data_IF_747206098900
#
_entry.id   IF_747206098900
#
_cell.length_a   1.000
_cell.length_b   1.000
_cell.length_c   1.000
_cell.angle_alpha   90.00
_cell.angle_beta   90.00
_cell.angle_gamma   90.00
#
_symmetry.space_group_name_H-M   'P 1'
#
loop_
_entity.id
_entity.type
_entity.pdbx_description
1 polymer ?
#
# COMPACT_ATOMS: atom_id res chain seq x y z
N UNK A 1 -27.41 48.51 -24.72
CA UNK A 1 -26.76 47.68 -24.25
C UNK A 1 -26.33 47.60 -23.09
N UNK A 2 -26.91 48.24 -22.18
CA UNK A 2 -26.09 48.26 -21.17
C UNK A 2 -26.69 47.98 -19.92
N UNK A 3 -27.93 47.43 -19.73
CA UNK A 3 -28.86 46.43 -18.83
C UNK A 3 -28.71 45.23 -18.49
N UNK A 4 -27.76 44.34 -19.83
CA UNK A 4 -27.92 42.94 -19.89
C UNK A 4 -26.17 42.85 -18.90
N UNK A 5 -25.23 43.34 -18.82
CA UNK A 5 -24.17 42.98 -18.01
C UNK A 5 -24.36 43.35 -16.98
N UNK A 6 -24.88 44.21 -15.82
CA UNK A 6 -25.02 44.25 -14.63
C UNK A 6 -25.81 43.10 -14.07
N UNK A 7 -26.54 42.18 -14.58
CA UNK A 7 -27.35 40.67 -14.27
C UNK A 7 -26.44 39.59 -14.07
N UNK A 8 -25.31 39.63 -15.41
CA UNK A 8 -24.00 38.92 -15.05
C UNK A 8 -23.18 38.80 -13.93
N UNK A 9 -22.66 40.00 -13.67
CA UNK A 9 -21.35 40.42 -12.67
C UNK A 9 -22.26 40.18 -11.18
N UNK A 10 -23.26 40.73 -11.36
CA UNK A 10 -24.22 40.02 -10.06
C UNK A 10 -24.24 38.95 -9.42
N UNK A 11 -24.46 37.59 -10.62
CA UNK A 11 -24.70 36.46 -10.35
C UNK A 11 -22.83 35.84 -10.00
N UNK A 12 -22.17 36.18 -10.55
CA UNK A 12 -20.79 35.89 -10.04
C UNK A 12 -19.87 36.24 -9.24
N UNK A 13 -20.45 37.35 -8.52
CA UNK A 13 -19.96 37.69 -7.23
C UNK A 13 -20.79 36.97 -6.09
N UNK A 14 -22.07 36.92 -6.27
CA UNK A 14 -23.05 35.98 -5.45
C UNK A 14 -22.27 34.33 -5.51
N UNK A 15 -21.94 33.77 -6.49
CA UNK A 15 -21.03 32.53 -6.75
C UNK A 15 -20.05 32.30 -5.96
N UNK A 16 -19.01 33.49 -6.15
CA UNK A 16 -18.23 33.99 -5.26
C UNK A 16 -18.34 33.56 -3.76
N UNK A 17 -19.37 34.30 -3.09
CA UNK A 17 -19.01 34.55 -1.88
C UNK A 17 -19.66 33.50 -1.21
N UNK A 18 -20.56 32.36 -2.25
CA UNK A 18 -20.52 31.13 -1.32
C UNK A 18 -19.99 30.14 -1.26
N UNK A 19 -19.16 29.96 -2.59
CA UNK A 19 -17.40 28.89 -2.86
C UNK A 19 -16.69 29.59 -1.11
N UNK A 20 -16.55 30.92 -1.11
CA UNK A 20 -16.33 31.25 -0.17
C UNK A 20 -16.38 31.37 1.46
N UNK A 21 -17.47 30.99 1.50
CA UNK A 21 -18.01 30.68 2.73
C UNK A 21 -18.48 29.30 3.36
N UNK A 22 -18.35 28.24 2.16
CA UNK A 22 -18.20 26.91 2.19
C UNK A 22 -16.43 26.50 2.52
N UNK A 23 -15.67 27.62 1.58
CA UNK A 23 -13.97 26.85 2.43
C UNK A 23 -14.18 27.80 3.33
N UNK A 24 -14.47 28.87 4.28
CA UNK A 24 -13.94 28.94 5.55
C UNK A 24 -14.86 28.26 6.32
N UNK A 25 -15.52 27.41 6.06
CA UNK A 25 -16.70 26.89 7.45
C UNK A 25 -16.11 25.44 7.27
N UNK A 26 -15.13 24.76 6.17
CA UNK A 26 -14.37 23.68 6.33
C UNK A 26 -12.87 23.85 6.32
N UNK A 27 -12.51 24.82 6.19
CA UNK A 27 -11.10 25.71 7.17
C UNK A 27 -11.24 25.27 8.64
N UNK A 28 -12.08 25.83 9.34
CA UNK A 28 -12.41 25.96 10.54
C UNK A 28 -13.46 25.29 11.13
N UNK A 29 -13.73 24.15 10.52
CA UNK A 29 -13.80 22.31 11.17
C UNK A 29 -12.57 21.88 10.73
N UNK A 30 -11.94 22.23 9.57
CA UNK A 30 -10.51 21.16 9.85
C UNK A 30 -9.12 21.81 10.96
N UNK A 31 -9.44 23.10 11.18
CA UNK A 31 -8.81 24.00 12.29
C UNK A 31 -8.95 23.59 13.71
N UNK A 32 -10.46 23.42 14.08
CA UNK A 32 -11.02 22.40 15.33
C UNK A 32 -10.94 20.81 15.53
N UNK A 33 -10.47 20.38 14.43
CA UNK A 33 -10.61 18.93 14.04
C UNK A 33 -8.57 18.65 14.31
N UNK A 34 -8.29 19.43 14.30
CA UNK A 34 -6.64 19.64 13.90
C UNK A 34 -6.21 20.21 15.51
N UNK A 35 -7.53 20.73 16.17
CA UNK A 35 -6.23 21.50 17.44
C UNK A 35 -6.82 20.03 18.40
N UNK A 36 -6.71 19.03 18.66
CA UNK A 36 -6.01 18.57 19.71
C UNK A 36 -4.72 17.57 19.72
N UNK A 37 -3.39 19.02 19.37
CA UNK A 37 -2.01 17.94 19.93
C UNK A 37 -1.70 19.31 20.55
N UNK A 38 -1.95 19.42 21.40
CA UNK A 38 -0.75 20.21 22.20
C UNK A 38 -0.47 20.53 24.13
N UNK A 39 0.23 19.16 23.87
CA UNK A 39 1.12 19.36 24.78
C UNK A 39 2.37 18.33 25.23
N UNK A 40 3.34 19.36 24.54
CA UNK A 40 4.69 19.40 25.71
C UNK A 40 5.52 18.36 25.92
N UNK A 41 6.74 17.94 25.46
CA UNK A 41 7.99 17.48 26.30
C UNK A 41 7.62 17.86 27.78
N UNK A 42 7.90 16.82 28.16
CA UNK A 42 8.91 16.43 29.86
C UNK A 42 8.85 15.18 29.83
N UNK A 43 10.01 15.31 30.74
CA UNK A 43 10.80 13.23 31.01
C UNK A 43 10.55 13.00 32.04
N UNK A 44 10.91 11.41 32.24
CA UNK A 44 10.47 10.12 33.39
C UNK A 44 9.74 9.49 33.48
N UNK A 45 10.21 8.59 33.13
CA UNK A 45 9.59 6.83 33.75
C UNK A 45 8.73 6.80 34.84
N UNK A 46 7.87 5.29 34.82
CA UNK A 46 7.78 4.05 35.73
C UNK A 46 6.27 4.50 36.09
N UNK A 47 5.85 3.30 35.56
CA UNK A 47 4.45 2.10 35.93
C UNK A 47 3.27 2.63 36.92
N UNK A 48 2.09 2.41 36.57
CA UNK A 48 0.84 1.32 36.76
C UNK A 48 -0.27 1.23 36.16
N UNK A 49 -1.20 0.72 35.67
CA UNK A 49 -2.15 0.57 35.22
C UNK A 49 -3.48 0.61 35.62
N UNK A 50 -4.09 1.20 34.02
CA UNK A 50 -5.91 1.03 34.72
C UNK A 50 -6.16 0.47 33.38
N UNK A 51 -6.68 -0.60 33.34
CA UNK A 51 -7.53 -0.89 31.50
C UNK A 51 -8.55 -0.35 31.42
N UNK A 52 -8.44 0.43 30.28
CA UNK A 52 -9.36 1.28 29.58
C UNK A 52 -9.75 -0.09 28.24
N UNK A 53 -10.39 -0.75 28.50
CA UNK A 53 -11.09 -1.35 27.03
C UNK A 53 -11.88 -0.36 26.35
N UNK A 54 -10.80 -0.51 24.89
CA UNK A 54 -11.44 0.69 23.80
C UNK A 54 -11.56 -0.51 23.08
N UNK A 55 -12.10 -1.26 22.41
CA UNK A 55 -12.22 -2.11 21.66
C UNK A 55 -12.26 -1.07 20.36
N UNK A 56 -11.17 -0.79 20.02
CA UNK A 56 -10.87 -0.19 18.46
C UNK A 56 -10.86 -1.61 17.84
N UNK A 57 -12.12 -1.53 16.97
CA UNK A 57 -12.22 -2.75 15.76
C UNK A 57 -11.11 -2.25 15.05
N UNK A 58 -10.15 -3.10 15.04
CA UNK A 58 -9.56 -3.21 14.08
C UNK A 58 -10.02 -3.90 12.69
N UNK A 59 -10.58 -3.08 11.95
CA UNK A 59 -11.16 -3.98 10.60
C UNK A 59 -9.30 -4.67 10.20
N UNK A 60 -9.47 -5.73 11.04
CA UNK A 60 -8.14 -6.64 10.80
C UNK A 60 -8.23 -6.76 8.69
N UNK A 61 -7.28 -5.92 8.28
CA UNK A 61 -7.47 -5.64 6.76
C UNK A 61 -6.39 -7.54 6.03
N UNK A 62 -7.56 -8.64 6.11
CA UNK A 62 -6.40 -9.63 6.36
C UNK A 62 -6.14 -10.11 5.30
N UNK A 63 -5.23 -10.33 4.73
CA UNK A 63 -4.04 -11.00 3.54
C UNK A 63 -5.07 -12.18 2.99
N UNK A 64 -5.69 -12.11 2.21
CA UNK A 64 -6.36 -13.50 1.23
C UNK A 64 -4.94 -13.41 0.70
N UNK A 65 -5.33 -15.07 0.53
CA UNK A 65 -4.59 -15.78 0.05
C UNK A 65 -4.77 -16.08 -1.60
N UNK A 66 -4.55 -16.05 -2.79
CA UNK A 66 -4.75 -15.59 -4.06
C UNK A 66 -3.96 -16.72 -4.63
N UNK A 67 -4.88 -17.09 -5.61
CA UNK A 67 -4.63 -18.80 -6.72
C UNK A 67 -4.28 -17.91 -7.53
N UNK A 68 -2.89 -18.72 -8.27
CA UNK A 68 -2.12 -17.96 -9.29
C UNK A 68 -2.45 -19.16 -10.61
N UNK A 69 -2.74 -18.52 -11.92
CA UNK A 69 -2.30 -19.22 -12.67
C UNK A 69 -2.29 -18.63 -14.14
N UNK A 70 -1.55 -19.58 -15.44
CA UNK A 70 -1.57 -18.69 -16.20
C UNK A 70 -2.17 -17.86 -17.19
N UNK A 71 -3.33 -18.13 -16.45
CA UNK A 71 -4.73 -16.85 -17.27
C UNK A 71 -4.70 -15.78 -16.17
N UNK A 72 -4.21 -15.69 -15.09
CA UNK A 72 -4.27 -14.61 -14.39
C UNK A 72 -3.23 -13.98 -14.84
N UNK A 73 -2.42 -13.92 -14.91
CA UNK A 73 -0.72 -13.64 -15.07
C UNK A 73 -0.43 -13.09 -16.50
N UNK A 74 -1.27 -13.29 -17.04
CA UNK A 74 -1.20 -12.66 -19.18
C UNK A 74 -0.80 -11.21 -19.22
N UNK A 75 -1.14 -10.29 -17.89
CA UNK A 75 -1.12 -8.58 -18.24
C UNK A 75 -0.53 -8.87 -16.77
N UNK A 76 0.43 -7.33 -17.78
CA UNK A 76 1.63 -7.09 -16.42
C UNK A 76 1.22 -6.28 -15.50
N UNK A 77 0.12 -5.79 -15.08
CA UNK A 77 -0.39 -5.21 -14.06
C UNK A 77 -1.04 -6.61 -13.39
N UNK A 78 -1.65 -7.56 -13.50
CA UNK A 78 -1.63 -8.62 -12.41
C UNK A 78 -0.45 -9.42 -12.56
N UNK A 79 0.48 -9.85 -13.05
CA UNK A 79 2.08 -10.13 -12.67
C UNK A 79 2.56 -9.62 -11.67
N UNK A 80 2.19 -8.28 -11.84
CA UNK A 80 3.28 -7.58 -10.98
C UNK A 80 2.31 -8.20 -9.60
N UNK A 81 1.27 -7.97 -9.78
CA UNK A 81 0.15 -7.82 -8.31
C UNK A 81 0.60 -9.37 -7.76
N UNK A 82 0.69 -10.40 -8.73
CA UNK A 82 0.99 -11.57 -8.01
C UNK A 82 2.95 -11.53 -7.20
N UNK A 83 3.45 -10.74 -8.22
CA UNK A 83 5.05 -10.80 -7.75
C UNK A 83 4.47 -9.79 -6.63
N UNK A 84 4.05 -8.84 -6.65
CA UNK A 84 4.08 -7.96 -5.01
C UNK A 84 3.87 -8.61 -4.24
N UNK A 85 2.83 -9.17 -3.90
CA UNK A 85 1.92 -10.56 -3.15
C UNK A 85 3.09 -11.89 -2.57
N UNK A 86 3.90 -12.30 -3.76
CA UNK A 86 5.27 -13.05 -3.35
C UNK A 86 6.03 -12.53 -2.70
N UNK A 87 6.51 -10.95 -2.31
CA UNK A 87 7.22 -10.59 -1.70
C UNK A 87 7.06 -10.35 -0.50
N UNK A 88 5.55 -10.36 -0.14
CA UNK A 88 5.17 -10.44 1.31
C UNK A 88 5.59 -11.59 2.50
N UNK A 89 6.03 -12.42 1.74
CA UNK A 89 6.84 -13.72 2.10
C UNK A 89 7.99 -13.65 3.03
N UNK A 90 8.39 -12.86 2.42
CA UNK A 90 10.34 -12.11 2.57
C UNK A 90 10.17 -10.84 3.00
N UNK A 91 9.42 -10.20 3.53
CA UNK A 91 9.65 -8.47 3.56
C UNK A 91 8.84 -7.99 4.89
N UNK A 92 9.26 -7.36 5.91
CA UNK A 92 8.49 -6.47 7.27
C UNK A 92 8.35 -5.20 6.02
N UNK A 93 6.77 -5.32 6.32
CA UNK A 93 5.87 -4.22 5.98
C UNK A 93 4.55 -3.55 6.68
N UNK A 94 4.75 -2.39 7.37
CA UNK A 94 3.83 -2.31 7.96
C UNK A 94 1.97 -2.48 7.85
N UNK A 95 1.84 -2.10 6.94
CA UNK A 95 0.90 -3.27 6.19
C UNK A 95 1.18 -3.67 4.61
N UNK A 96 0.24 -4.97 4.63
CA UNK A 96 -0.04 -5.40 3.60
C UNK A 96 -1.41 -6.14 2.89
N UNK A 97 -1.61 -6.52 1.96
CA UNK A 97 -2.85 -6.91 1.31
C UNK A 97 -2.50 -7.82 0.34
N UNK A 98 -3.18 -8.80 0.57
CA UNK A 98 -3.09 -10.13 -0.49
C UNK A 98 -2.09 -11.11 0.07
N UNK A 99 -1.81 -12.23 -0.26
CA UNK A 99 -0.80 -13.20 0.04
C UNK A 99 -0.80 -14.45 -1.45
N UNK A 100 0.34 -14.56 -1.64
CA UNK A 100 0.83 -15.75 -2.49
C UNK A 100 2.38 -16.12 -1.62
N UNK A 101 2.16 -17.56 -2.01
CA UNK A 101 3.36 -18.47 -1.28
C UNK A 101 3.92 -18.25 -2.44
N UNK A 102 5.57 -18.15 -2.28
CA UNK A 102 6.78 -18.45 -2.69
C UNK A 102 6.63 -19.93 -2.70
N UNK A 103 6.57 -20.95 -4.13
CA UNK A 103 7.30 -22.09 -4.14
C UNK A 103 7.59 -22.29 -5.80
N UNK A 104 8.82 -22.94 -5.53
CA UNK A 104 9.82 -23.47 -6.88
C UNK A 104 8.19 -23.65 -8.13
N UNK A 105 7.98 -24.01 -8.12
CA UNK A 105 6.58 -24.35 -9.41
C UNK A 105 5.98 -22.80 -9.83
N UNK A 106 5.82 -22.22 -8.76
CA UNK A 106 5.65 -20.51 -8.93
C UNK A 106 6.38 -19.83 -9.55
N UNK A 107 7.85 -19.82 -8.86
CA UNK A 107 8.82 -19.38 -9.32
C UNK A 107 9.23 -19.47 -10.97
N UNK A 108 9.12 -20.61 -11.58
CA UNK A 108 9.41 -21.11 -12.69
C UNK A 108 8.18 -20.58 -13.82
N UNK A 109 6.85 -20.39 -13.22
CA UNK A 109 5.59 -20.32 -13.81
C UNK A 109 5.83 -18.75 -14.45
N UNK A 110 5.95 -17.98 -13.23
CA UNK A 110 6.35 -16.61 -13.59
C UNK A 110 7.70 -16.37 -14.51
N UNK A 111 8.18 -17.13 -14.29
CA UNK A 111 9.57 -16.66 -15.09
C UNK A 111 9.85 -17.41 -16.46
N UNK A 112 8.60 -18.05 -16.87
CA UNK A 112 8.24 -18.93 -18.34
C UNK A 112 7.41 -17.35 -18.99
N UNK A 113 6.18 -17.00 -17.70
CA UNK A 113 5.70 -16.24 -18.67
C UNK A 113 6.25 -15.03 -18.72
N UNK A 114 7.13 -14.21 -17.85
CA UNK A 114 7.09 -12.96 -18.08
C UNK A 114 8.41 -13.16 -19.30
N UNK A 115 9.04 -13.89 -19.60
CA UNK A 115 10.05 -14.44 -20.84
C UNK A 115 9.27 -14.32 -22.54
N UNK A 116 8.10 -14.71 -22.15
CA UNK A 116 6.79 -15.04 -23.42
C UNK A 116 6.45 -13.63 -23.15
N UNK A 117 6.11 -12.56 -22.65
CA UNK A 117 5.26 -11.21 -22.63
C UNK A 117 6.34 -10.10 -23.52
N UNK A 118 5.50 -9.18 -23.71
CA UNK A 118 6.05 -7.49 -23.83
C UNK A 118 6.13 -7.03 -23.06
N UNK A 119 6.07 -7.17 -21.40
CA UNK A 119 6.21 -6.23 -20.46
C UNK A 119 6.76 -5.00 -20.38
N UNK A 120 6.19 -4.02 -20.04
CA UNK A 120 7.13 -2.79 -19.79
C UNK A 120 8.54 -2.73 -18.87
N UNK A 121 7.87 -3.33 -18.07
CA UNK A 121 9.25 -3.67 -16.95
C UNK A 121 9.83 -5.54 -17.03
N UNK A 122 9.87 -5.53 -18.29
CA UNK A 122 9.81 -7.54 -18.29
C UNK A 122 11.59 -7.73 -17.74
N UNK A 123 12.89 -7.10 -18.19
CA UNK A 123 14.36 -7.33 -17.80
C UNK A 123 14.11 -6.80 -16.35
N UNK A 124 13.63 -6.35 -15.44
CA UNK A 124 12.91 -6.30 -13.95
C UNK A 124 13.03 -6.98 -13.49
N UNK A 125 11.68 -7.57 -14.13
CA UNK A 125 11.02 -9.28 -13.72
C UNK A 125 11.68 -10.09 -13.67
N UNK A 126 12.46 -10.25 -14.83
CA UNK A 126 13.34 -11.55 -14.95
C UNK A 126 14.61 -12.10 -14.07
N UNK A 127 15.62 -10.75 -13.69
CA UNK A 127 16.20 -10.72 -13.11
C UNK A 127 15.95 -11.17 -11.44
N UNK A 128 14.61 -10.67 -11.05
CA UNK A 128 14.18 -10.73 -9.84
C UNK A 128 13.93 -12.38 -9.42
N UNK A 129 13.46 -12.86 -10.41
CA UNK A 129 13.13 -14.50 -10.84
C UNK A 129 14.10 -14.94 -10.94
N UNK A 130 15.06 -14.33 -11.45
CA UNK A 130 16.32 -15.57 -11.90
C UNK A 130 16.90 -15.42 -10.75
N UNK A 131 17.26 -14.82 -9.60
CA UNK A 131 17.66 -14.87 -8.39
C UNK A 131 16.73 -15.44 -7.35
N UNK A 132 15.55 -15.79 -7.22
CA UNK A 132 14.75 -16.34 -6.67
C UNK A 132 14.56 -17.93 -7.12
N UNK A 133 14.94 -18.13 -8.56
CA UNK A 133 14.82 -19.92 -8.82
C UNK A 133 16.49 -20.01 -7.87
N UNK A 134 17.13 -19.11 -7.93
CA UNK A 134 18.64 -19.80 -7.32
C UNK A 134 18.84 -19.52 -5.66
N UNK A 135 17.51 -19.70 -5.38
CA UNK A 135 17.20 -19.28 -3.79
C UNK A 135 17.71 -18.07 -2.99
N UNK A 136 18.09 -17.05 -4.06
CA UNK A 136 18.50 -15.47 -3.51
C UNK A 136 17.52 -14.94 -3.70
N UNK A 137 16.66 -14.33 -2.07
CA UNK A 137 15.58 -13.54 -2.35
C UNK A 137 16.27 -11.96 -1.53
N UNK A 138 17.50 -11.70 -1.34
CA UNK A 138 18.05 -10.74 -1.05
C UNK A 138 17.75 -9.41 -1.15
N UNK A 139 16.87 -9.49 -2.65
CA UNK A 139 16.61 -8.47 -3.31
C UNK A 139 14.94 -7.82 -2.94
N UNK A 140 14.28 -9.07 -2.24
CA UNK A 140 12.83 -8.87 -2.23
C UNK A 140 12.61 -7.67 -1.54
N UNK A 141 12.87 -6.84 -0.70
CA UNK A 141 12.31 -5.56 -0.55
C UNK A 141 12.83 -4.24 -1.37
N UNK A 142 13.61 -4.54 -2.35
CA UNK A 142 13.94 -3.69 -4.05
C UNK A 142 12.72 -4.21 -4.70
N UNK A 143 12.89 -5.40 -4.56
CA UNK A 143 11.23 -6.08 -5.61
C UNK A 143 9.99 -5.24 -5.15
N UNK A 144 9.37 -5.35 -3.98
CA UNK A 144 8.12 -5.09 -3.96
C UNK A 144 8.17 -3.44 -3.27
N UNK A 145 9.15 -2.86 -3.11
CA UNK A 145 9.46 -1.23 -3.14
C UNK A 145 9.08 -0.51 -4.76
N UNK A 146 10.18 -1.19 -5.48
CA UNK A 146 9.78 -0.95 -6.93
C UNK A 146 8.41 -0.97 -7.45
N UNK A 147 7.61 -2.32 -7.37
CA UNK A 147 6.33 -2.14 -7.33
C UNK A 147 5.27 -1.47 -6.85
N UNK A 148 5.73 -1.34 -5.47
CA UNK A 148 5.19 -0.44 -4.64
C UNK A 148 5.04 1.17 -5.26
N UNK A 149 5.68 1.68 -5.51
CA UNK A 149 6.01 2.52 -6.09
C UNK A 149 5.44 3.00 -7.79
N UNK A 150 5.53 1.60 -8.88
CA UNK A 150 4.56 1.93 -9.59
C UNK A 150 3.55 1.77 -9.28
N UNK A 151 2.86 1.35 -8.42
CA UNK A 151 1.28 1.59 -7.94
C UNK A 151 0.99 2.56 -7.49
N UNK A 152 2.06 3.86 -7.21
CA UNK A 152 2.02 5.04 -6.70
C UNK A 152 1.44 4.28 -5.47
N UNK A 153 1.62 3.78 -4.47
CA UNK A 153 1.66 3.17 -3.11
C UNK A 153 1.66 4.74 -2.07
N UNK A 154 0.86 4.66 -1.00
CA UNK A 154 1.33 5.28 -0.07
C UNK A 154 1.36 5.20 1.37
N UNK A 155 1.06 3.80 1.83
CA UNK A 155 1.23 3.09 2.43
C UNK A 155 1.88 1.25 2.61
N UNK A 156 2.02 0.49 3.18
CA UNK A 156 2.61 -0.38 3.04
C UNK A 156 4.25 -0.34 2.30
N UNK A 157 4.79 0.43 2.91
CA UNK A 157 6.53 0.05 2.08
C UNK A 157 7.18 -1.25 3.16
N UNK A 158 7.81 -1.89 2.20
CA UNK A 158 8.73 -2.59 2.90
C UNK A 158 9.83 -2.19 3.43
N UNK A 159 10.33 -2.41 4.51
CA UNK A 159 11.42 -1.67 5.63
C UNK A 159 12.60 -2.72 5.48
N UNK A 160 12.46 -3.88 5.80
CA UNK A 160 13.49 -4.76 5.53
C UNK A 160 13.11 -6.24 4.95
N UNK A 161 14.25 -7.39 5.58
CA UNK A 161 13.65 -8.53 4.84
C UNK A 161 13.26 -9.14 6.23
N UNK A 162 12.53 -10.04 6.44
CA UNK A 162 12.47 -10.65 7.19
C UNK A 162 13.67 -12.10 7.88
N UNK A 163 13.11 -11.92 8.95
CA UNK A 163 14.34 -13.33 9.66
C UNK A 163 13.60 -14.26 9.46
N UNK A 164 14.44 -15.32 9.60
CA UNK A 164 14.16 -16.99 9.20
C UNK A 164 12.56 -17.40 9.80
N UNK A 165 12.49 -17.09 11.01
CA UNK A 165 11.66 -17.26 12.48
C UNK A 165 10.12 -16.38 11.88
N UNK A 166 10.01 -14.77 11.59
CA UNK A 166 9.22 -14.07 11.12
C UNK A 166 8.70 -14.90 9.67
N UNK A 167 9.69 -15.25 8.97
CA UNK A 167 9.54 -15.92 7.65
C UNK A 167 8.16 -17.81 7.69
N UNK A 168 8.89 -18.34 8.45
CA UNK A 168 8.07 -18.96 8.90
C UNK A 168 6.82 -19.12 9.73
N UNK A 169 6.81 -17.94 10.57
CA UNK A 169 5.07 -17.44 11.25
C UNK A 169 4.12 -17.35 10.21
N UNK A 170 4.71 -16.03 9.56
CA UNK A 170 4.14 -15.46 8.01
C UNK A 170 3.05 -16.69 7.25
N UNK A 171 4.61 -18.25 6.84
CA UNK A 171 4.00 -19.15 5.97
C UNK A 171 2.83 -20.24 7.61
N UNK A 172 3.04 -19.93 8.00
CA UNK A 172 2.19 -20.95 9.17
C UNK A 172 0.83 -20.04 8.83
N UNK A 173 0.78 -18.83 9.26
CA UNK A 173 -0.56 -17.60 9.13
C UNK A 173 -1.16 -18.06 8.35
N UNK A 174 -0.81 -17.96 6.87
CA UNK A 174 -1.18 -17.47 5.48
C UNK A 174 -1.18 -19.02 4.66
N UNK A 175 -0.12 -20.04 4.82
CA UNK A 175 -0.28 -21.04 3.68
C UNK A 175 -0.57 -22.68 3.94
N UNK A 176 -0.48 -22.65 5.53
CA UNK A 176 -0.71 -23.78 6.47
C UNK A 176 -1.79 -24.21 7.13
#
# INVERSE_FOLDING_TARGET
>A
MKSKLIGIIGWVVAIGFTIGVLGLAIFIVFALLSEDEVVKENDSQEETTVEVDTEVSEEDIQEEVQEVDTDNIQSESNFRDTLHHMTHQKVHAQDKWGAVEITDERIDLMLETVKESNFTHQDFYIEALTAWQNGDFSNAVEVHNYIWELKKGNVGRALRLFSEEEEQQYKEKYFR
#
